data_IF_218297227264
#
_entry.id   IF_218297227264
#
_cell.length_a   1.000
_cell.length_b   1.000
_cell.length_c   1.000
_cell.angle_alpha   90.00
_cell.angle_beta   90.00
_cell.angle_gamma   90.00
#
_symmetry.space_group_name_H-M   'P 1'
#
loop_
_entity.id
_entity.type
_entity.pdbx_description
1 polymer ?
#
# COMPACT_ATOMS: atom_id res chain seq x y z
N UNK A 1 9.24 -20.76 -42.91
CA UNK A 1 9.89 -20.32 -41.49
C UNK A 1 9.11 -21.20 -40.27
N UNK A 2 10.31 -21.27 -39.41
CA UNK A 2 9.90 -22.43 -38.38
C UNK A 2 9.55 -21.38 -36.93
N UNK A 3 8.65 -21.95 -36.69
CA UNK A 3 8.09 -21.22 -35.26
C UNK A 3 8.86 -21.26 -34.04
N UNK A 4 9.27 -20.93 -32.98
CA UNK A 4 10.07 -20.28 -32.07
C UNK A 4 9.11 -20.99 -31.16
N UNK A 5 9.10 -22.81 -30.80
CA UNK A 5 8.07 -22.94 -29.83
C UNK A 5 8.72 -22.58 -28.24
N UNK A 6 8.42 -21.78 -27.25
CA UNK A 6 8.17 -21.23 -26.51
C UNK A 6 8.16 -22.37 -25.28
N UNK A 7 9.10 -23.03 -25.00
CA UNK A 7 8.93 -23.99 -23.86
C UNK A 7 8.64 -23.01 -22.31
N UNK A 8 7.49 -23.92 -22.31
CA UNK A 8 6.55 -23.39 -20.95
C UNK A 8 6.86 -25.28 -20.31
N UNK A 9 8.00 -25.27 -19.77
CA UNK A 9 8.24 -26.08 -18.70
C UNK A 9 7.70 -25.55 -17.39
N UNK A 10 6.15 -26.42 -16.74
CA UNK A 10 6.12 -26.01 -15.58
C UNK A 10 7.21 -26.51 -14.98
N UNK A 11 7.77 -25.74 -13.87
CA UNK A 11 8.80 -25.74 -12.87
C UNK A 11 8.15 -26.16 -11.89
N UNK A 12 8.52 -27.91 -11.43
CA UNK A 12 7.60 -28.44 -10.40
C UNK A 12 7.80 -27.71 -9.19
N UNK A 13 6.64 -27.51 -8.16
CA UNK A 13 6.51 -26.91 -6.92
C UNK A 13 7.10 -27.67 -6.13
N UNK A 14 8.70 -27.23 -5.81
CA UNK A 14 9.39 -27.48 -4.58
C UNK A 14 8.99 -26.29 -3.51
N UNK A 15 9.39 -27.92 -2.53
CA UNK A 15 9.04 -27.19 -1.04
C UNK A 15 10.26 -26.37 -0.38
N UNK A 16 9.78 -25.13 -0.26
CA UNK A 16 10.97 -24.19 0.48
C UNK A 16 10.66 -23.59 1.73
N UNK A 17 11.71 -23.46 2.58
CA UNK A 17 11.57 -23.02 3.34
C UNK A 17 11.08 -21.07 3.25
N UNK A 18 10.48 -20.40 4.04
CA UNK A 18 10.39 -19.00 4.35
C UNK A 18 11.55 -18.20 4.88
N UNK A 19 11.82 -17.05 3.83
CA UNK A 19 13.02 -16.22 4.94
C UNK A 19 12.34 -15.82 6.27
N UNK A 20 13.56 -15.93 6.87
CA UNK A 20 12.92 -15.72 8.60
C UNK A 20 12.75 -16.82 9.65
N UNK A 21 12.42 -17.95 8.26
CA UNK A 21 12.43 -19.13 9.42
C UNK A 21 13.23 -19.96 10.54
N UNK A 22 13.07 -20.01 11.69
CA UNK A 22 14.13 -20.98 12.88
C UNK A 22 13.87 -21.88 12.46
N UNK A 23 15.20 -22.56 12.76
CA UNK A 23 15.09 -23.96 13.17
C UNK A 23 16.11 -24.63 14.34
N UNK A 24 16.16 -25.30 14.82
CA UNK A 24 16.21 -25.68 15.77
C UNK A 24 16.82 -27.15 15.84
N UNK A 25 18.36 -27.30 15.92
CA UNK A 25 19.09 -28.40 15.79
C UNK A 25 19.54 -28.93 16.52
N UNK A 26 19.26 -30.16 17.56
CA UNK A 26 19.70 -30.80 18.15
C UNK A 26 20.69 -31.92 18.05
N UNK A 27 22.11 -31.76 18.08
CA UNK A 27 23.27 -32.22 17.76
C UNK A 27 24.19 -33.06 18.55
N UNK A 28 24.22 -34.38 18.39
CA UNK A 28 24.10 -35.71 18.61
C UNK A 28 26.02 -36.00 18.31
N UNK A 29 26.74 -35.07 19.12
CA UNK A 29 28.33 -35.06 19.38
C UNK A 29 29.02 -34.17 19.11
N UNK A 30 30.31 -33.99 18.64
CA UNK A 30 30.95 -32.73 18.71
C UNK A 30 30.70 -32.13 17.19
N UNK A 31 30.82 -31.03 17.21
CA UNK A 31 30.41 -30.44 15.72
C UNK A 31 32.05 -29.88 15.15
N UNK A 32 31.66 -30.44 14.09
CA UNK A 32 32.84 -30.02 13.01
C UNK A 32 33.12 -28.34 12.08
N UNK A 33 33.79 -28.07 13.18
CA UNK A 33 33.41 -26.55 12.84
C UNK A 33 34.41 -26.19 11.51
N UNK A 34 34.91 -26.94 10.65
CA UNK A 34 35.46 -26.97 9.12
C UNK A 34 34.07 -27.37 8.24
N UNK A 35 33.57 -28.13 8.50
CA UNK A 35 32.32 -28.80 7.99
C UNK A 35 30.85 -27.27 8.25
N UNK A 36 31.22 -26.94 9.60
CA UNK A 36 30.09 -26.19 9.62
C UNK A 36 30.26 -24.41 8.73
N UNK A 37 31.57 -24.04 8.79
CA UNK A 37 31.97 -22.84 8.15
C UNK A 37 31.63 -22.86 6.45
N UNK A 38 31.70 -23.75 5.95
CA UNK A 38 31.62 -24.62 4.73
C UNK A 38 30.07 -24.51 4.78
N UNK A 39 29.60 -24.92 5.09
CA UNK A 39 27.85 -25.01 4.97
C UNK A 39 27.26 -23.83 4.83
N UNK A 40 28.05 -22.62 6.11
CA UNK A 40 27.44 -21.18 6.09
C UNK A 40 28.15 -20.58 4.65
N UNK A 41 29.15 -21.04 4.04
CA UNK A 41 29.52 -20.43 3.33
C UNK A 41 28.79 -21.13 1.84
N UNK A 42 28.51 -22.13 1.63
CA UNK A 42 27.95 -22.45 0.69
C UNK A 42 25.86 -22.40 0.51
N UNK A 43 25.64 -22.78 1.82
CA UNK A 43 24.11 -21.94 1.99
C UNK A 43 23.69 -23.78 2.36
N UNK A 44 22.28 -24.23 2.16
CA UNK A 44 21.70 -25.16 2.64
C UNK A 44 20.57 -25.82 1.24
N UNK A 45 20.50 -26.85 0.52
CA UNK A 45 19.44 -26.97 -0.52
C UNK A 45 19.83 -26.60 -1.86
N UNK A 46 18.89 -26.31 -2.61
CA UNK A 46 19.02 -25.79 -3.78
C UNK A 46 19.05 -24.91 -4.59
N UNK A 47 19.57 -24.67 -5.27
CA UNK A 47 19.74 -22.95 -6.17
C UNK A 47 20.60 -21.91 -4.69
N UNK A 48 21.79 -22.36 -4.12
CA UNK A 48 22.97 -21.60 -3.64
C UNK A 48 23.33 -20.79 -4.44
N UNK A 49 23.63 -21.11 -5.83
CA UNK A 49 24.17 -20.25 -6.45
C UNK A 49 23.43 -18.86 -6.34
N UNK A 50 22.11 -18.76 -6.59
CA UNK A 50 20.75 -17.96 -6.58
C UNK A 50 20.87 -17.24 -5.65
N UNK A 51 21.71 -17.47 -4.27
CA UNK A 51 21.70 -16.91 -3.03
C UNK A 51 20.85 -17.40 -2.37
N UNK A 52 19.61 -18.58 -2.60
CA UNK A 52 19.12 -19.76 -2.02
C UNK A 52 19.66 -20.36 -0.74
N UNK A 53 18.86 -20.93 0.34
CA UNK A 53 19.77 -21.18 1.40
C UNK A 53 20.50 -20.93 2.34
N UNK A 54 21.21 -19.73 2.16
CA UNK A 54 21.52 -19.15 2.85
C UNK A 54 21.29 -18.66 4.49
N UNK A 55 22.47 -19.41 5.06
CA UNK A 55 21.76 -19.00 6.81
C UNK A 55 22.79 -18.68 7.87
N UNK A 56 22.48 -18.19 9.20
CA UNK A 56 23.27 -18.08 10.40
C UNK A 56 22.79 -18.63 11.80
N UNK A 57 23.96 -19.24 11.79
CA UNK A 57 23.98 -19.87 13.60
C UNK A 57 23.69 -18.75 14.30
N UNK A 58 22.93 -18.98 15.28
CA UNK A 58 22.28 -17.80 16.10
C UNK A 58 22.53 -18.83 17.03
N UNK A 59 23.38 -18.90 18.06
CA UNK A 59 23.98 -19.30 19.39
C UNK A 59 23.08 -18.60 20.33
N UNK A 60 21.60 -19.34 20.50
CA UNK A 60 20.93 -18.79 21.47
C UNK A 60 21.78 -18.89 22.89
N UNK A 61 22.12 -17.56 23.61
CA UNK A 61 23.14 -17.68 24.56
C UNK A 61 21.98 -18.04 26.05
N UNK A 62 22.64 -19.04 26.71
CA UNK A 62 21.45 -19.52 27.29
C UNK A 62 20.28 -19.01 28.04
N UNK A 63 19.37 -19.59 27.76
CA UNK A 63 18.08 -19.01 28.26
C UNK A 63 17.92 -18.00 29.09
N UNK A 64 17.62 -16.49 28.81
CA UNK A 64 17.71 -15.77 29.77
C UNK A 64 16.61 -16.44 30.92
N UNK A 65 17.43 -16.48 32.17
CA UNK A 65 16.67 -16.42 33.40
C UNK A 65 15.71 -15.46 32.82
N UNK A 66 14.20 -15.65 32.92
CA UNK A 66 13.16 -15.16 32.47
C UNK A 66 13.42 -14.18 34.50
N UNK A 67 14.11 -13.26 34.58
CA UNK A 67 14.32 -12.34 35.37
C UNK A 67 12.65 -12.55 36.69
N UNK A 68 12.30 -13.13 37.43
CA UNK A 68 11.05 -13.17 37.66
C UNK A 68 10.31 -11.77 37.74
N UNK A 69 10.73 -10.88 37.94
CA UNK A 69 10.62 -9.41 37.89
C UNK A 69 11.81 -8.41 37.00
N UNK A 70 11.41 -8.65 35.92
CA UNK A 70 11.92 -7.11 35.16
C UNK A 70 12.14 -6.19 36.26
N UNK A 71 13.36 -5.04 36.66
CA UNK A 71 12.78 -4.08 37.40
C UNK A 71 11.94 -3.00 36.16
N UNK A 72 10.86 -2.84 37.06
CA UNK A 72 9.70 -2.31 36.55
C UNK A 72 10.47 -0.73 35.43
N UNK A 73 11.65 -0.91 34.61
CA UNK A 73 12.26 -0.03 33.86
C UNK A 73 11.10 1.35 34.62
N UNK A 74 11.09 2.22 35.27
CA UNK A 74 10.53 3.64 35.95
C UNK A 74 10.44 4.42 34.37
N UNK A 75 9.29 4.69 34.37
CA UNK A 75 8.78 5.48 32.92
C UNK A 75 9.99 6.98 33.00
N UNK A 76 11.64 5.87 32.64
CA UNK A 76 11.83 7.92 32.15
C UNK A 76 10.88 8.38 31.32
N UNK A 77 10.67 9.64 31.37
CA UNK A 77 9.84 10.32 30.30
C UNK A 77 10.91 10.00 28.99
N UNK A 78 10.29 9.16 28.36
CA UNK A 78 11.07 9.06 27.07
C UNK A 78 10.51 9.92 26.10
N UNK A 79 11.14 11.28 26.10
CA UNK A 79 11.84 12.02 25.37
C UNK A 79 11.92 11.66 24.19
N UNK A 80 10.89 11.16 23.23
CA UNK A 80 11.59 10.16 21.86
C UNK A 80 12.43 11.74 20.96
N UNK A 81 13.48 11.17 20.45
CA UNK A 81 14.56 11.87 19.62
C UNK A 81 13.77 12.52 18.42
N UNK A 82 13.67 13.85 18.29
CA UNK A 82 13.83 14.35 17.02
C UNK A 82 13.35 13.65 15.99
N UNK A 83 14.10 13.10 15.62
CA UNK A 83 14.27 11.94 14.26
C UNK A 83 13.68 10.88 14.68
N UNK A 84 13.34 10.30 15.68
CA UNK A 84 12.25 9.31 15.91
C UNK A 84 10.88 9.90 15.88
N UNK A 85 11.02 10.76 16.19
CA UNK A 85 9.23 11.73 15.88
C UNK A 85 9.13 11.63 14.63
N UNK A 86 10.09 12.20 13.67
CA UNK A 86 10.18 12.43 12.26
C UNK A 86 9.68 11.18 11.41
N UNK A 87 10.27 10.16 11.70
CA UNK A 87 10.48 8.74 11.28
C UNK A 87 8.58 8.09 11.52
N UNK A 88 8.40 8.16 12.45
CA UNK A 88 6.86 7.78 13.41
C UNK A 88 6.01 8.93 12.44
N UNK A 89 6.14 9.96 12.38
CA UNK A 89 5.00 10.66 11.47
C UNK A 89 4.89 10.45 10.17
N UNK A 90 5.98 10.18 10.17
CA UNK A 90 6.33 9.66 8.32
C UNK A 90 5.59 7.98 7.83
N UNK A 91 5.68 7.47 8.92
CA UNK A 91 5.19 6.23 8.66
C UNK A 91 3.78 5.98 8.81
N UNK A 92 3.60 6.91 9.87
CA UNK A 92 1.51 7.24 10.51
C UNK A 92 1.52 7.97 9.04
N UNK A 93 1.40 8.61 8.44
CA UNK A 93 1.24 9.51 7.49
C UNK A 93 1.16 8.56 5.79
N UNK A 94 2.03 7.65 5.84
CA UNK A 94 1.99 6.75 4.65
C UNK A 94 0.45 5.67 5.07
N UNK A 95 0.68 4.92 6.28
CA UNK A 95 -0.60 4.11 6.64
C UNK A 95 -1.82 4.82 6.41
N UNK A 96 -2.03 5.98 6.80
CA UNK A 96 -2.79 6.96 6.14
C UNK A 96 -3.55 7.04 5.19
N UNK A 97 -2.67 7.26 4.28
CA UNK A 97 -2.31 7.18 2.80
C UNK A 97 -2.72 5.65 2.19
N UNK A 98 -2.18 4.53 2.51
CA UNK A 98 -3.09 3.27 2.20
C UNK A 98 -4.52 3.12 2.76
N UNK A 99 -5.04 3.75 3.63
CA UNK A 99 -6.43 3.71 3.66
C UNK A 99 -7.12 4.34 2.86
N UNK A 100 -6.48 5.42 2.26
CA UNK A 100 -7.08 6.28 1.67
C UNK A 100 -7.21 5.47 0.14
N UNK A 101 -6.29 4.84 -0.36
CA UNK A 101 -5.86 3.95 -1.57
C UNK A 101 -7.09 3.23 -1.46
N UNK A 102 -7.12 2.40 -0.62
CA UNK A 102 -7.52 0.73 -0.35
C UNK A 102 -9.03 1.57 0.25
N UNK A 103 -9.67 2.81 -0.05
CA UNK A 103 -11.02 2.61 0.07
C UNK A 103 -11.49 3.32 -1.47
N UNK A 104 -10.41 3.90 -2.11
CA UNK A 104 -10.50 4.13 -3.65
C UNK A 104 -11.22 3.09 -4.15
N UNK A 105 -10.07 2.01 -4.28
CA UNK A 105 -10.15 1.22 -5.03
C UNK A 105 -11.67 -0.08 -4.89
N UNK A 106 -11.90 0.28 -3.49
CA UNK A 106 -12.97 -0.33 -2.90
C UNK A 106 -13.95 0.73 -3.89
N UNK A 107 -14.64 1.32 -3.36
CA UNK A 107 -15.26 2.40 -4.38
C UNK A 107 -15.41 2.00 -5.97
N UNK A 108 -14.47 2.54 -6.32
CA UNK A 108 -14.09 1.95 -7.94
C UNK A 108 -14.85 0.61 -8.21
N UNK A 109 -14.76 -0.76 -7.67
CA UNK A 109 -15.09 -1.76 -8.05
C UNK A 109 -16.35 -1.91 -7.01
N UNK A 110 -17.30 -1.03 -6.77
CA UNK A 110 -18.14 -1.19 -6.18
C UNK A 110 -19.30 -1.03 -7.55
N UNK A 111 -20.73 -2.00 -7.08
CA UNK A 111 -21.55 -1.98 -8.07
C UNK A 111 -22.22 -0.89 -8.13
N UNK A 112 -21.56 0.59 -7.73
CA UNK A 112 -22.64 1.96 -7.52
C UNK A 112 -21.77 3.02 -8.95
N UNK A 113 -20.28 2.40 -9.41
CA UNK A 113 -19.62 2.81 -10.57
C UNK A 113 -20.22 1.95 -11.57
N UNK A 114 -20.73 2.79 -12.57
CA UNK A 114 -21.26 2.75 -13.78
C UNK A 114 -20.30 3.17 -15.08
N UNK A 115 -20.20 2.50 -15.74
CA UNK A 115 -19.11 3.09 -17.29
C UNK A 115 -19.86 2.99 -18.54
N UNK A 116 -20.84 3.83 -18.73
CA UNK A 116 -21.31 3.73 -20.02
C UNK A 116 -21.23 4.50 -21.15
N UNK A 117 -19.89 5.05 -21.32
CA UNK A 117 -18.92 5.85 -22.08
C UNK A 117 -18.16 5.18 -23.27
N UNK A 118 -18.78 5.70 -24.57
CA UNK A 118 -17.82 4.62 -25.43
C UNK A 118 -16.38 4.83 -25.83
N UNK A 119 -15.74 6.02 -25.24
CA UNK A 119 -14.26 6.16 -24.91
C UNK A 119 -13.98 6.36 -23.35
N UNK A 120 -14.61 5.85 -22.83
CA UNK A 120 -14.09 5.92 -20.82
C UNK A 120 -12.70 5.34 -20.50
N UNK A 121 -12.03 4.72 -21.34
CA UNK A 121 -10.57 4.16 -21.45
C UNK A 121 -10.27 5.20 -21.29
N UNK A 122 -9.95 6.37 -22.32
CA UNK A 122 -9.34 7.22 -22.71
C UNK A 122 -9.43 8.08 -21.54
N UNK A 123 -10.34 8.52 -21.35
CA UNK A 123 -10.97 9.93 -20.46
C UNK A 123 -10.58 9.48 -18.80
N UNK A 124 -10.38 8.27 -18.52
CA UNK A 124 -10.12 7.97 -17.17
C UNK A 124 -8.53 7.67 -17.14
N UNK A 125 -8.16 7.08 -18.04
CA UNK A 125 -6.18 7.42 -18.46
C UNK A 125 -5.94 8.81 -17.86
N UNK A 126 -6.56 9.91 -18.79
CA UNK A 126 -6.41 10.79 -19.12
C UNK A 126 -6.68 11.64 -17.49
N UNK A 127 -7.47 11.35 -16.96
CA UNK A 127 -7.50 12.22 -15.73
C UNK A 127 -6.70 11.22 -14.12
N UNK A 128 -6.38 10.36 -14.47
CA UNK A 128 -5.59 9.49 -13.89
C UNK A 128 -4.14 10.33 -14.44
N UNK A 129 -3.86 10.53 -15.15
CA UNK A 129 -2.69 11.34 -15.82
C UNK A 129 -2.22 12.48 -14.79
N UNK A 130 -3.76 13.50 -15.06
CA UNK A 130 -3.63 14.62 -14.23
C UNK A 130 -3.49 14.26 -12.27
N UNK A 131 -3.98 13.52 -11.98
CA UNK A 131 -3.39 13.16 -10.23
C UNK A 131 -1.87 13.18 -10.15
N UNK A 132 -1.38 12.22 -11.22
CA UNK A 132 0.15 12.44 -11.23
C UNK A 132 1.00 13.44 -11.17
N UNK A 133 0.50 14.80 -11.73
CA UNK A 133 0.72 15.97 -11.80
C UNK A 133 1.53 16.98 -10.89
N UNK A 134 1.23 16.13 -9.80
CA UNK A 134 1.66 16.89 -8.48
C UNK A 134 1.04 18.46 -7.78
N UNK A 135 -0.10 18.79 -8.96
CA UNK A 135 -0.62 20.04 -8.92
C UNK A 135 -2.28 19.98 -7.97
N UNK A 136 -2.33 21.18 -7.51
CA UNK A 136 -3.18 21.32 -6.42
C UNK A 136 -4.23 20.43 -6.72
N UNK A 137 -5.65 20.66 -5.46
CA UNK A 137 -7.24 20.11 -5.97
C UNK A 137 -7.46 21.20 -6.92
N UNK A 138 -7.17 22.19 -6.37
CA UNK A 138 -7.95 23.17 -7.08
C UNK A 138 -7.95 23.59 -9.02
N UNK A 139 -6.32 23.41 -8.83
CA UNK A 139 -5.74 23.59 -10.36
C UNK A 139 -6.10 22.16 -10.88
N UNK A 140 -6.24 20.90 -10.57
CA UNK A 140 -6.78 20.16 -11.14
C UNK A 140 -8.41 20.10 -11.69
N UNK A 141 -8.85 20.64 -10.83
CA UNK A 141 -10.76 20.80 -10.83
C UNK A 141 -10.65 21.84 -12.23
N UNK A 142 -9.96 22.69 -12.01
CA UNK A 142 -9.84 23.89 -12.88
C UNK A 142 -9.65 23.57 -14.59
N UNK A 143 -8.77 22.80 -14.53
CA UNK A 143 -8.31 21.78 -15.90
C UNK A 143 -9.23 21.36 -16.48
N UNK A 144 -9.71 20.21 -15.03
CA UNK A 144 -11.31 19.23 -15.95
C UNK A 144 -12.49 19.83 -16.52
N UNK A 145 -12.45 21.33 -16.38
CA UNK A 145 -13.58 22.23 -15.87
C UNK A 145 -13.57 23.25 -17.23
N UNK A 146 -12.18 23.50 -17.65
CA UNK A 146 -11.59 24.63 -18.44
C UNK A 146 -11.13 23.96 -19.82
N UNK A 147 -10.30 23.27 -19.45
CA UNK A 147 -9.59 22.41 -20.52
C UNK A 147 -9.71 21.53 -21.24
N UNK A 148 -10.39 20.35 -20.62
CA UNK A 148 -11.57 19.36 -21.12
C UNK A 148 -12.58 19.84 -22.33
N UNK A 149 -12.06 19.31 -23.27
CA UNK A 149 -13.03 19.57 -24.91
C UNK A 149 -14.48 19.26 -24.00
N UNK A 150 -15.49 19.41 -24.59
CA UNK A 150 -16.87 18.87 -24.60
C UNK A 150 -17.15 17.46 -24.48
N UNK A 151 -16.40 16.74 -25.80
CA UNK A 151 -16.62 15.25 -25.78
C UNK A 151 -16.15 14.83 -24.46
N UNK A 152 -14.94 15.32 -24.10
CA UNK A 152 -14.34 14.61 -22.65
C UNK A 152 -15.53 14.84 -21.69
N UNK A 153 -15.92 15.82 -21.18
CA UNK A 153 -16.55 15.97 -20.74
C UNK A 153 -17.97 15.55 -20.80
N UNK A 154 -18.64 15.43 -21.36
CA UNK A 154 -19.63 14.48 -21.64
C UNK A 154 -19.18 12.93 -21.51
N UNK A 155 -18.30 12.71 -21.95
CA UNK A 155 -17.62 11.23 -21.54
C UNK A 155 -17.63 10.96 -19.82
N UNK A 156 -16.79 12.11 -19.22
CA UNK A 156 -16.99 11.81 -18.20
C UNK A 156 -18.72 12.17 -17.17
N UNK A 157 -19.72 12.63 -18.06
CA UNK A 157 -20.75 13.15 -17.03
C UNK A 157 -21.75 11.38 -17.32
N UNK A 158 -21.23 10.55 -18.75
CA UNK A 158 -21.78 9.81 -19.05
C UNK A 158 -21.67 8.41 -17.66
N UNK A 159 -20.02 8.75 -17.00
CA UNK A 159 -19.51 7.74 -16.40
C UNK A 159 -20.57 8.02 -14.80
N UNK A 160 -20.74 7.19 -14.14
CA UNK A 160 -21.85 7.45 -13.10
C UNK A 160 -21.33 6.68 -11.65
N UNK A 161 -21.08 7.21 -10.89
CA UNK A 161 -21.07 6.75 -9.68
C UNK A 161 -21.71 7.09 -8.49
N UNK A 162 -22.32 6.11 -7.47
CA UNK A 162 -23.45 6.35 -7.03
C UNK A 162 -24.83 7.15 -7.59
N UNK A 163 -24.90 7.15 -8.57
CA UNK A 163 -26.25 8.01 -9.36
C UNK A 163 -25.54 9.51 -9.80
N UNK A 164 -24.78 9.57 -9.71
CA UNK A 164 -23.80 10.94 -9.87
C UNK A 164 -22.82 11.06 -10.77
N UNK A 165 -23.03 12.18 -12.19
CA UNK A 165 -22.07 11.86 -12.87
C UNK A 165 -20.79 11.84 -12.32
N UNK A 166 -19.59 11.82 -12.49
CA UNK A 166 -18.32 11.17 -12.20
C UNK A 166 -17.65 12.79 -12.54
N UNK A 167 -18.20 13.31 -13.74
CA UNK A 167 -17.51 15.44 -13.85
C UNK A 167 -17.67 16.05 -12.60
N UNK A 168 -19.23 15.73 -12.21
CA UNK A 168 -19.59 16.40 -11.28
C UNK A 168 -19.03 16.21 -9.93
N UNK A 169 -18.77 14.99 -9.51
CA UNK A 169 -17.81 14.76 -8.32
C UNK A 169 -16.45 15.59 -8.03
N UNK A 170 -16.05 15.19 -9.40
CA UNK A 170 -14.43 15.81 -9.42
C UNK A 170 -14.23 17.12 -9.23
N UNK A 171 -14.95 18.01 -10.14
CA UNK A 171 -15.41 19.18 -9.57
C UNK A 171 -15.79 19.91 -8.73
N UNK A 172 -16.67 18.81 -7.87
CA UNK A 172 -17.52 19.34 -6.65
C UNK A 172 -18.56 20.01 -7.07
N UNK A 173 -19.49 20.17 -7.95
CA UNK A 173 -20.42 21.03 -8.70
C UNK A 173 -21.35 21.17 -7.95
N UNK A 174 -22.24 22.33 -7.90
CA UNK A 174 -24.01 22.24 -6.69
C UNK A 174 -23.97 20.86 -6.66
N UNK A 175 -23.90 20.62 -5.24
CA UNK A 175 -24.88 19.60 -4.38
C UNK A 175 -24.23 18.38 -4.03
N UNK A 176 -23.06 18.38 -5.31
CA UNK A 176 -22.14 17.32 -4.97
C UNK A 176 -20.80 17.52 -4.06
N UNK A 177 -20.77 16.46 -3.28
CA UNK A 177 -19.56 16.21 -2.19
C UNK A 177 -18.27 14.93 -2.56
N UNK A 178 -17.33 15.05 -2.20
CA UNK A 178 -15.87 14.32 -2.31
C UNK A 178 -16.62 12.81 -1.31
N UNK A 179 -16.59 11.23 -1.95
CA UNK A 179 -17.06 10.43 -1.78
C UNK A 179 -16.44 10.34 0.09
N UNK A 180 -15.35 10.35 0.05
CA UNK A 180 -14.76 10.51 1.28
C UNK A 180 -14.60 11.78 2.17
N UNK A 181 -15.73 12.94 2.16
CA UNK A 181 -15.70 13.61 2.45
C UNK A 181 -16.09 14.50 4.32
N UNK A 182 -16.64 12.89 3.90
CA UNK A 182 -17.01 12.84 5.50
C UNK A 182 -16.33 11.42 6.48
N UNK A 183 -14.83 11.24 5.71
CA UNK A 183 -14.42 9.84 6.42
C UNK A 183 -13.56 10.24 6.88
N UNK A 184 -13.41 10.18 8.64
CA UNK A 184 -12.60 10.08 9.68
C UNK A 184 -11.34 9.06 9.25
N UNK A 185 -9.93 9.65 8.39
CA UNK A 185 -9.10 7.78 8.52
C UNK A 185 -8.71 7.49 9.72
N UNK A 186 -8.18 8.29 10.53
CA UNK A 186 -7.67 8.21 12.02
C UNK A 186 -8.59 6.75 12.36
N UNK A 187 -9.61 6.10 12.00
CA UNK A 187 -10.69 5.93 12.82
C UNK A 187 -10.83 4.10 11.74
N UNK A 188 -10.18 4.58 10.83
CA UNK A 188 -9.79 3.44 9.51
C UNK A 188 -8.47 2.77 10.10
N UNK A 189 -7.51 3.72 10.33
CA UNK A 189 -6.40 3.10 10.40
C UNK A 189 -6.95 1.80 12.17
N UNK A 190 -6.14 0.95 11.62
CA UNK A 190 -6.47 -0.63 12.92
C UNK A 190 -5.12 -0.26 14.07
N UNK A 191 -5.30 0.77 14.81
CA UNK A 191 -4.37 0.95 16.08
C UNK A 191 -4.83 -0.25 17.34
N UNK A 192 -3.79 -0.59 17.62
CA UNK A 192 -4.11 -1.29 19.06
C UNK A 192 -5.09 -0.12 19.94
N UNK A 193 -6.13 -0.67 21.00
CA UNK A 193 -7.26 0.38 21.80
C UNK A 193 -6.02 1.30 22.89
N UNK A 194 -6.01 2.76 22.97
CA UNK A 194 -5.60 3.09 23.62
C UNK A 194 -4.52 3.95 22.96
N UNK A 195 -3.66 3.24 22.19
CA UNK A 195 -2.54 3.65 21.64
C UNK A 195 -2.63 5.03 20.74
N UNK A 196 -3.49 4.91 19.80
CA UNK A 196 -3.62 6.65 18.97
C UNK A 196 -3.38 7.68 20.19
N UNK A 197 -4.34 7.81 21.01
CA UNK A 197 -4.07 8.63 22.38
C UNK A 197 -2.79 8.96 23.16
N UNK A 198 -2.13 7.82 23.25
CA UNK A 198 -0.39 7.54 23.46
C UNK A 198 0.39 8.13 21.91
N UNK A 199 0.17 8.04 21.55
CA UNK A 199 1.08 8.11 20.13
C UNK A 199 0.64 9.66 19.63
N UNK A 200 -0.58 10.21 20.18
CA UNK A 200 -0.61 11.41 19.74
C UNK A 200 -0.07 12.65 20.21
N UNK A 201 -0.13 12.40 22.06
CA UNK A 201 0.69 12.67 23.33
C UNK A 201 2.28 12.96 22.57
N UNK A 202 2.79 11.46 22.13
CA UNK A 202 4.41 11.12 22.06
C UNK A 202 5.08 12.43 20.53
N UNK A 203 4.24 12.70 19.63
CA UNK A 203 4.20 12.79 18.08
C UNK A 203 3.44 14.03 17.50
N UNK A 204 2.49 14.55 18.63
CA UNK A 204 1.93 15.53 18.32
C UNK A 204 0.50 14.81 17.56
N UNK A 205 -0.33 15.87 17.59
CA UNK A 205 -1.77 16.08 16.75
C UNK A 205 -1.37 15.91 15.44
N UNK A 206 -0.81 17.07 14.97
CA UNK A 206 -0.63 17.14 13.24
C UNK A 206 0.44 16.15 12.47
N UNK A 207 0.59 14.87 13.34
CA UNK A 207 1.23 13.44 12.95
C UNK A 207 -0.07 12.96 12.03
N UNK A 208 -1.48 12.97 12.51
CA UNK A 208 -2.48 12.24 11.66
C UNK A 208 -3.62 12.99 11.03
N UNK A 209 -3.18 14.59 10.45
CA UNK A 209 -3.61 15.02 9.48
C UNK A 209 -3.09 14.85 8.16
N UNK A 210 -4.20 14.23 7.26
CA UNK A 210 -3.52 14.31 5.77
C UNK A 210 -3.77 15.43 5.37
N UNK A 211 -3.31 15.80 4.20
CA UNK A 211 -3.19 17.78 3.44
C UNK A 211 -4.10 17.01 1.91
N UNK A 212 -5.86 17.61 2.24
CA UNK A 212 -6.68 17.58 1.21
C UNK A 212 -6.17 17.44 0.11
N UNK A 213 -5.19 18.34 -0.45
CA UNK A 213 -4.71 17.99 -1.82
C UNK A 213 -4.25 16.10 -2.40
N UNK A 214 -3.06 16.26 -1.02
CA UNK A 214 -2.54 14.82 -1.25
C UNK A 214 -4.13 14.17 -1.29
N UNK A 215 -5.18 13.75 -0.57
CA UNK A 215 -5.84 12.86 -0.28
C UNK A 215 -6.58 13.00 -1.37
N UNK A 216 -6.98 14.44 -1.88
CA UNK A 216 -7.34 14.23 -3.25
C UNK A 216 -6.89 13.84 -4.26
N UNK A 217 -5.58 14.08 -4.37
CA UNK A 217 -4.79 13.24 -5.85
C UNK A 217 -4.78 11.56 -5.57
N UNK A 218 -4.45 11.27 -4.50
CA UNK A 218 -3.76 9.61 -4.13
C UNK A 218 -5.37 8.85 -4.07
N UNK A 219 -6.40 9.85 -3.73
CA UNK A 219 -8.36 8.82 -3.89
C UNK A 219 -8.54 8.61 -5.14
N UNK A 220 -8.49 9.82 -5.72
CA UNK A 220 -8.78 9.94 -7.38
C UNK A 220 -7.45 8.91 -8.28
N UNK A 221 -6.41 9.05 -7.83
CA UNK A 221 -5.58 8.38 -8.69
C UNK A 221 -5.94 6.50 -8.76
N UNK A 222 -6.17 6.48 -7.57
CA UNK A 222 -6.39 4.89 -7.40
C UNK A 222 -7.61 4.60 -7.58
N UNK A 223 -9.11 4.91 -7.32
CA UNK A 223 -10.10 5.12 -7.89
C UNK A 223 -9.93 4.73 -9.68
N UNK A 224 -9.35 5.90 -10.47
CA UNK A 224 -9.29 6.12 -11.75
C UNK A 224 -8.57 4.37 -12.43
N UNK A 225 -7.44 4.22 -11.58
CA UNK A 225 -6.75 2.96 -11.99
C UNK A 225 -7.27 2.13 -12.51
N UNK A 226 -8.22 1.37 -11.06
CA UNK A 226 -9.00 0.63 -10.88
C UNK A 226 -10.33 0.65 -12.10
N UNK A 227 -11.12 2.12 -11.90
CA UNK A 227 -12.18 2.20 -13.33
C UNK A 227 -11.58 1.95 -14.88
N UNK A 228 -10.26 2.61 -15.04
CA UNK A 228 -9.62 2.01 -15.96
C UNK A 228 -9.63 0.11 -16.02
N UNK A 229 -9.16 -0.53 -15.67
CA UNK A 229 -8.91 -1.86 -16.11
C UNK A 229 -10.20 -2.27 -15.76
N UNK A 230 -11.73 -1.55 -15.09
CA UNK A 230 -12.94 -2.54 -15.40
C UNK A 230 -13.95 -1.98 -16.83
N UNK A 231 -12.70 -0.52 -17.41
CA UNK A 231 -13.39 -0.17 -18.79
C UNK A 231 -13.23 -0.91 -19.55
N UNK A 232 -11.83 -1.89 -19.17
CA UNK A 232 -11.10 -2.68 -20.41
C UNK A 232 -12.07 -4.21 -20.66
N UNK A 233 -12.81 -4.65 -19.58
CA UNK A 233 -13.33 -5.69 -18.87
C UNK A 233 -14.83 -6.00 -19.92
N UNK A 234 -15.57 -4.35 -19.76
CA UNK A 234 -16.95 -4.48 -20.68
C UNK A 234 -16.34 -4.38 -22.48
N UNK A 235 -15.16 -3.59 -22.77
CA UNK A 235 -15.13 -3.64 -23.82
C UNK A 235 -14.65 -4.58 -24.73
N UNK A 236 -14.35 -5.85 -24.14
CA UNK A 236 -14.36 -7.03 -24.87
C UNK A 236 -15.24 -8.05 -24.87
N UNK A 237 -16.26 -7.39 -24.13
CA UNK A 237 -17.67 -8.57 -24.28
C UNK A 237 -18.74 -7.97 -25.69
#
# INVERSE_FOLDING_TARGET
>A
MAGVGVWQAKKQAERALSAGTLIELHLNGAVDSAKLQAALQQGLGKGTEDGFGQFVIWQSLAKPELAEKLPQKQQKNNVLSNEVKKTAKKVIRERLLQEVRQQAAQDAQSKNLKINAANAHNILKRVESLMYSGKTKSDIQMIISMDFKDAAKKNLTAIKYKGDALYDILIEGPGHKLPYSDMDWTRKVKLPKGSLKELQKLIGNNAFELDADEVYREYWLWFMRHAVKLSKKEGEQ
#
